data_IF_956825686055
#
_entry.id   IF_956825686055
#
_cell.length_a   1.000
_cell.length_b   1.000
_cell.length_c   1.000
_cell.angle_alpha   90.00
_cell.angle_beta   90.00
_cell.angle_gamma   90.00
#
_symmetry.space_group_name_H-M   'P 1'
#
loop_
_entity.id
_entity.type
_entity.pdbx_description
1 polymer ?
#
# COMPACT_ATOMS: atom_id res chain seq x y z
N UNK A 1 19.87 -12.98 16.55
CA UNK A 1 17.89 -12.78 17.08
C UNK A 1 17.64 -11.30 18.06
N UNK A 2 19.05 -11.47 19.19
CA UNK A 2 19.13 -10.34 19.78
C UNK A 2 18.73 -9.06 19.36
N UNK A 3 19.49 -8.64 18.44
CA UNK A 3 19.82 -7.15 17.71
C UNK A 3 18.82 -7.13 17.14
N UNK A 4 17.64 -8.08 16.43
CA UNK A 4 16.76 -8.01 16.19
C UNK A 4 15.60 -7.02 17.14
N UNK A 5 15.40 -7.63 18.17
CA UNK A 5 14.40 -7.35 19.38
C UNK A 5 14.84 -6.08 19.85
N UNK A 6 16.26 -5.50 20.13
CA UNK A 6 16.52 -4.02 20.32
C UNK A 6 16.47 -3.39 19.12
N UNK A 7 16.62 -3.22 18.36
CA UNK A 7 16.47 -2.87 17.09
C UNK A 7 14.90 -2.41 16.76
N UNK A 8 14.35 -3.37 16.97
CA UNK A 8 12.24 -2.95 17.03
C UNK A 8 12.00 -2.00 18.50
N UNK A 9 12.57 -2.60 19.28
CA UNK A 9 12.58 -1.69 20.74
C UNK A 9 13.21 -0.14 20.22
N UNK A 10 13.72 0.37 19.58
CA UNK A 10 14.59 1.49 19.27
C UNK A 10 13.82 2.45 18.15
N UNK A 11 13.01 1.34 16.99
CA UNK A 11 12.10 1.84 15.74
C UNK A 11 10.95 2.24 16.83
N UNK A 12 10.29 1.61 17.47
CA UNK A 12 9.23 1.71 18.60
C UNK A 12 9.17 2.89 19.44
N UNK A 13 9.96 3.25 19.78
CA UNK A 13 10.63 4.62 20.66
C UNK A 13 10.28 5.84 19.86
N UNK A 14 11.18 6.13 18.64
CA UNK A 14 11.58 6.74 18.13
C UNK A 14 10.28 6.79 17.01
N UNK A 15 9.10 5.70 17.11
CA UNK A 15 8.27 6.18 16.22
C UNK A 15 6.87 6.85 17.52
N UNK A 16 6.76 6.42 18.38
CA UNK A 16 6.40 6.94 19.86
C UNK A 16 6.50 8.33 19.68
N UNK A 17 7.82 8.99 20.05
CA UNK A 17 8.75 10.36 19.68
C UNK A 17 8.40 10.82 18.78
N UNK A 18 7.90 10.58 17.36
CA UNK A 18 6.96 10.81 16.38
C UNK A 18 6.00 11.59 16.65
N UNK A 19 5.31 10.90 17.17
CA UNK A 19 3.90 10.78 17.53
C UNK A 19 3.43 11.71 18.59
N UNK A 20 4.57 12.16 19.38
CA UNK A 20 4.50 13.50 20.28
C UNK A 20 4.44 14.18 19.71
N UNK A 21 5.89 14.42 19.04
CA UNK A 21 6.27 15.90 17.87
C UNK A 21 5.35 16.02 17.17
N UNK A 22 4.30 15.25 16.75
CA UNK A 22 3.15 15.54 15.77
C UNK A 22 1.92 15.63 16.16
N UNK A 23 1.88 15.31 17.26
CA UNK A 23 0.85 15.76 18.54
C UNK A 23 1.26 17.57 18.56
N UNK A 24 2.19 17.41 19.11
CA UNK A 24 2.62 18.80 20.12
C UNK A 24 2.90 19.92 19.07
N UNK A 25 3.21 19.52 17.91
CA UNK A 25 3.97 21.15 16.57
C UNK A 25 2.92 20.50 15.26
N UNK A 26 2.52 19.60 15.31
CA UNK A 26 1.76 19.52 14.33
C UNK A 26 0.11 20.57 14.04
N UNK A 27 0.65 21.35 13.17
CA UNK A 27 -0.26 22.54 12.93
C UNK A 27 -0.70 21.99 11.58
N UNK A 28 -2.52 22.32 11.34
CA UNK A 28 -2.74 21.63 10.29
C UNK A 28 -2.58 22.19 8.86
N UNK A 29 -2.06 23.57 8.91
CA UNK A 29 -0.97 24.57 7.88
C UNK A 29 0.09 23.40 7.71
N UNK A 30 0.95 23.15 8.31
CA UNK A 30 1.86 22.51 8.17
C UNK A 30 2.12 20.96 7.59
N UNK A 31 0.62 20.06 7.95
CA UNK A 31 0.39 19.03 7.39
C UNK A 31 0.06 19.32 6.27
N UNK A 32 -1.00 20.07 5.93
CA UNK A 32 -1.57 20.37 4.40
C UNK A 32 -0.26 20.60 3.51
N UNK A 33 0.78 21.38 4.10
CA UNK A 33 2.11 21.81 3.45
C UNK A 33 2.80 20.41 2.85
N UNK A 34 3.05 19.28 4.23
CA UNK A 34 3.64 18.17 4.00
C UNK A 34 3.16 17.21 3.15
N UNK A 35 1.55 17.72 2.90
CA UNK A 35 0.75 16.70 1.87
C UNK A 35 1.22 16.63 0.73
N UNK A 36 1.58 17.77 0.36
CA UNK A 36 2.01 18.56 -1.36
C UNK A 36 3.37 18.16 -1.36
N UNK A 37 3.90 18.06 -0.40
CA UNK A 37 5.71 17.95 -0.70
C UNK A 37 5.85 16.17 -0.74
N UNK A 38 4.93 15.53 -0.17
CA UNK A 38 4.70 14.04 0.47
C UNK A 38 4.36 13.32 -1.34
N UNK A 39 3.37 14.11 -1.90
CA UNK A 39 3.06 13.54 -3.44
C UNK A 39 4.10 13.85 -4.17
N UNK A 40 4.75 15.17 -3.89
CA UNK A 40 6.11 14.89 -4.88
C UNK A 40 7.26 13.75 -4.69
N UNK A 41 7.23 14.19 -3.11
CA UNK A 41 8.38 12.70 -3.18
C UNK A 41 7.82 11.77 -3.48
N UNK A 42 6.62 11.36 -2.84
CA UNK A 42 6.22 9.86 -3.07
C UNK A 42 6.50 9.55 -4.95
N UNK A 43 6.20 10.63 -5.73
CA UNK A 43 6.17 10.56 -7.24
C UNK A 43 7.87 10.67 -7.70
N UNK A 44 8.27 11.44 -6.90
CA UNK A 44 10.17 11.31 -7.60
C UNK A 44 10.63 9.58 -6.99
N UNK A 45 10.18 9.54 -5.52
CA UNK A 45 10.73 8.20 -5.34
C UNK A 45 10.15 6.82 -5.93
N UNK A 46 9.25 6.39 -6.55
CA UNK A 46 8.49 5.83 -7.43
C UNK A 46 9.51 5.85 -8.87
N UNK A 47 9.47 6.96 -9.52
CA UNK A 47 10.29 6.84 -10.34
C UNK A 47 11.92 6.36 -10.55
N UNK A 48 12.74 6.74 -9.21
CA UNK A 48 13.86 6.20 -8.52
C UNK A 48 13.67 5.03 -8.66
N UNK A 49 12.80 4.59 -8.15
CA UNK A 49 12.29 2.74 -7.69
C UNK A 49 12.49 2.57 -9.32
N UNK A 50 11.41 2.58 -10.47
CA UNK A 50 10.93 1.85 -11.99
C UNK A 50 12.21 1.63 -12.41
N UNK A 51 13.14 3.00 -12.15
CA UNK A 51 14.29 3.22 -13.05
C UNK A 51 15.43 2.75 -12.65
N UNK A 52 15.42 2.11 -11.45
CA UNK A 52 16.56 0.99 -11.08
C UNK A 52 17.97 1.98 -11.04
N UNK A 53 17.79 3.62 -11.11
CA UNK A 53 19.05 4.64 -10.90
C UNK A 53 19.45 4.49 -9.58
N UNK A 54 20.85 4.09 -9.36
CA UNK A 54 21.75 3.66 -8.33
C UNK A 54 22.72 5.36 -7.99
N UNK A 55 22.69 6.30 -8.69
CA UNK A 55 23.64 7.34 -8.85
C UNK A 55 23.32 7.94 -7.87
N UNK A 56 22.52 8.19 -6.98
CA UNK A 56 22.74 8.99 -5.62
C UNK A 56 22.79 8.23 -4.38
N UNK A 57 24.01 8.70 -3.11
CA UNK A 57 24.66 8.29 -2.50
C UNK A 57 23.56 7.77 -1.68
N UNK A 58 22.56 8.51 -1.30
CA UNK A 58 21.86 8.44 -0.31
C UNK A 58 20.37 7.86 -0.45
N UNK A 59 20.06 7.40 -1.66
CA UNK A 59 18.92 6.93 -2.25
C UNK A 59 19.11 5.68 -2.97
N UNK A 60 19.51 4.50 -2.59
CA UNK A 60 19.62 3.19 -3.45
C UNK A 60 18.23 2.74 -3.75
N UNK A 61 17.99 1.96 -4.51
CA UNK A 61 17.57 1.30 -4.99
C UNK A 61 17.72 0.11 -4.85
N UNK A 62 17.27 -0.82 -4.01
CA UNK A 62 17.53 -2.02 -3.63
C UNK A 62 15.99 -3.66 -4.12
N UNK A 63 16.96 -4.75 -4.59
CA UNK A 63 15.92 -5.48 -4.98
C UNK A 63 15.37 -6.06 -3.47
N UNK A 64 14.03 -6.29 -2.57
CA UNK A 64 13.56 -6.81 -1.99
C UNK A 64 14.21 -8.37 -1.47
N UNK A 65 14.14 -9.11 -2.39
CA UNK A 65 15.15 -10.56 -2.06
C UNK A 65 15.70 -10.68 -3.37
N UNK A 66 16.80 -10.76 -2.98
CA UNK A 66 17.98 -11.23 -4.21
C UNK A 66 17.50 -12.19 -5.52
N UNK A 67 17.83 -11.25 -6.63
CA UNK A 67 17.28 -12.39 -7.44
C UNK A 67 15.66 -12.49 -7.87
N UNK A 68 14.95 -11.43 -7.09
CA UNK A 68 13.28 -11.48 -7.37
C UNK A 68 12.85 -10.92 -8.86
N UNK A 69 13.38 -9.73 -9.17
CA UNK A 69 12.96 -8.65 -9.59
C UNK A 69 12.07 -7.92 -8.61
N UNK A 70 12.38 -8.31 -7.45
CA UNK A 70 11.15 -7.44 -6.81
C UNK A 70 11.61 -5.86 -6.57
N UNK A 71 11.70 -4.57 -6.79
CA UNK A 71 12.07 -3.27 -6.26
C UNK A 71 10.97 -2.74 -5.46
N UNK A 72 11.10 -2.77 -4.00
CA UNK A 72 10.19 -2.16 -3.01
C UNK A 72 11.19 -1.13 -2.05
N UNK A 73 11.98 -1.63 -2.02
CA UNK A 73 12.74 -0.50 -1.16
C UNK A 73 13.97 0.37 -1.37
N UNK A 74 13.90 1.13 -0.90
CA UNK A 74 15.31 2.27 -1.09
C UNK A 74 15.60 2.33 0.07
N UNK A 75 16.97 2.23 -0.21
CA UNK A 75 18.11 2.26 1.41
C UNK A 75 18.35 4.19 1.32
N UNK A 76 17.83 4.45 2.34
CA UNK A 76 17.47 6.02 2.94
C UNK A 76 18.54 6.45 3.70
N UNK A 77 19.85 6.95 3.68
CA UNK A 77 20.62 7.45 4.54
C UNK A 77 21.21 6.06 5.59
N UNK A 78 21.03 4.76 4.80
CA UNK A 78 21.68 2.94 5.78
C UNK A 78 20.71 2.63 5.97
N UNK A 79 19.59 3.09 5.90
CA UNK A 79 17.92 2.44 6.87
C UNK A 79 17.31 2.10 5.52
N UNK A 80 16.61 0.88 5.58
CA UNK A 80 15.64 0.42 4.34
C UNK A 80 14.92 1.08 4.79
N UNK A 81 13.81 1.26 3.41
CA UNK A 81 12.57 2.73 3.33
C UNK A 81 11.61 1.78 2.51
N UNK A 82 10.46 0.81 3.00
CA UNK A 82 9.57 0.65 1.71
C UNK A 82 8.91 2.08 1.17
N UNK A 83 9.57 2.19 -0.23
CA UNK A 83 8.72 3.36 -0.66
C UNK A 83 7.02 3.17 -0.33
N UNK A 84 6.55 2.01 -0.80
CA UNK A 84 4.81 2.06 -1.18
C UNK A 84 4.29 2.19 -0.08
N UNK A 85 4.86 1.99 1.44
CA UNK A 85 4.02 2.38 2.75
C UNK A 85 3.93 3.65 3.08
N UNK A 86 5.41 4.51 2.59
CA UNK A 86 5.71 6.09 2.39
C UNK A 86 4.46 6.27 1.37
N UNK A 87 4.18 6.07 0.30
CA UNK A 87 3.56 6.61 -1.20
C UNK A 87 1.92 6.43 -0.66
N UNK A 88 1.52 5.38 0.51
CA UNK A 88 0.04 5.33 0.50
C UNK A 88 -0.22 6.21 1.85
N UNK A 89 0.93 6.62 2.57
CA UNK A 89 0.26 7.93 3.38
C UNK A 89 0.22 9.21 2.86
N UNK A 90 1.15 9.49 2.25
CA UNK A 90 1.71 10.49 1.32
C UNK A 90 0.22 11.19 0.32
N UNK A 91 -0.57 9.88 -0.63
CA UNK A 91 -1.22 9.55 -1.14
C UNK A 91 -2.93 10.60 -0.39
N UNK A 92 -2.94 9.89 0.82
CA UNK A 92 -3.99 9.76 1.23
C UNK A 92 -4.29 11.32 1.87
N UNK A 93 -2.74 11.66 2.76
CA UNK A 93 -2.78 12.95 3.16
C UNK A 93 -3.37 13.71 1.77
N UNK A 94 -2.46 13.90 0.32
CA UNK A 94 -2.30 15.23 -0.55
C UNK A 94 -3.70 14.92 -1.03
N UNK A 95 -4.52 14.00 -0.89
CA UNK A 95 -6.52 13.79 -1.37
C UNK A 95 -6.99 14.39 -0.64
N UNK A 96 -6.51 13.88 0.93
CA UNK A 96 -7.89 14.87 1.80
C UNK A 96 -7.46 16.55 1.31
N UNK A 97 -6.15 16.81 1.05
CA UNK A 97 -5.59 18.25 1.00
C UNK A 97 -6.56 19.04 -0.41
N UNK A 98 -6.18 18.00 -1.30
CA UNK A 98 -7.11 18.06 -2.91
C UNK A 98 -8.40 18.31 -2.86
N UNK A 99 -9.10 17.34 -1.98
CA UNK A 99 -10.64 17.44 -1.72
C UNK A 99 -11.00 18.35 -0.98
N UNK A 100 -10.22 19.28 -0.16
CA UNK A 100 -10.31 20.45 0.50
C UNK A 100 -10.43 21.76 -0.06
N UNK A 101 -9.53 21.85 -0.76
CA UNK A 101 -8.75 22.89 -1.78
C UNK A 101 -10.30 23.05 -2.69
N UNK A 102 -10.35 21.72 -3.33
CA UNK A 102 -11.78 21.87 -4.48
C UNK A 102 -13.37 22.26 -3.56
N UNK A 103 -13.59 21.67 -2.06
CA UNK A 103 -14.78 22.41 -1.44
C UNK A 103 -14.81 24.00 -1.25
N UNK A 104 -13.19 24.39 -0.64
CA UNK A 104 -12.92 25.60 -0.67
C UNK A 104 -12.79 26.31 -1.50
N UNK A 105 -12.98 26.40 -2.50
CA UNK A 105 -12.81 26.51 -3.87
C UNK A 105 -11.73 27.71 -4.26
N UNK A 106 -10.12 26.61 -3.08
CA UNK A 106 -9.09 27.53 -3.40
C UNK A 106 -8.34 27.01 -4.73
N UNK A 107 -8.25 27.74 -5.92
CA UNK A 107 -8.39 26.66 -6.70
C UNK A 107 -7.11 27.26 -7.56
N UNK A 108 -6.37 28.00 -7.39
CA UNK A 108 -5.47 29.22 -8.07
C UNK A 108 -4.57 28.99 -8.95
N UNK A 109 -3.99 27.80 -8.42
CA UNK A 109 -3.12 26.94 -9.64
C UNK A 109 -4.04 26.36 -10.69
N UNK A 110 -4.86 25.74 -10.87
CA UNK A 110 -5.67 25.65 -12.02
C UNK A 110 -6.33 26.41 -12.65
N UNK A 111 -6.73 27.73 -12.26
CA UNK A 111 -7.14 29.10 -12.69
C UNK A 111 -5.52 29.65 -13.35
N UNK A 112 -4.63 29.83 -12.77
CA UNK A 112 -3.32 30.47 -13.43
C UNK A 112 -2.91 29.14 -14.50
N UNK A 113 -3.38 28.11 -14.30
CA UNK A 113 -2.68 27.34 -15.40
C UNK A 113 -3.47 27.49 -16.70
N UNK A 114 -5.30 27.77 -16.34
CA UNK A 114 -6.17 27.37 -17.54
C UNK A 114 -5.86 29.19 -17.81
N UNK A 115 -5.45 30.05 -17.82
CA UNK A 115 -5.05 31.29 -18.77
C UNK A 115 -3.78 30.65 -19.83
N UNK A 116 -2.96 29.62 -19.23
CA UNK A 116 -2.07 29.31 -21.09
C UNK A 116 -3.77 28.46 -21.51
N UNK A 117 -3.79 28.85 -22.90
CA UNK A 117 -5.01 28.46 -24.07
C UNK A 117 -5.33 27.41 -23.71
N UNK A 118 -4.50 26.09 -24.23
CA UNK A 118 -4.21 24.77 -24.67
C UNK A 118 -4.85 24.31 -23.27
N UNK A 119 -4.83 25.16 -21.93
CA UNK A 119 -5.41 24.67 -20.35
C UNK A 119 -6.80 24.62 -20.49
N UNK A 120 -7.16 25.49 -21.02
CA UNK A 120 -8.85 25.96 -20.97
C UNK A 120 -9.01 25.30 -20.43
N UNK A 121 -9.27 24.13 -20.31
CA UNK A 121 -10.51 23.03 -19.80
C UNK A 121 -10.18 22.58 -17.77
N UNK A 122 -9.21 23.35 -17.56
CA UNK A 122 -8.82 23.42 -16.22
C UNK A 122 -9.68 25.09 -15.70
N UNK A 123 -10.29 25.40 -16.24
CA UNK A 123 -11.40 26.81 -15.72
C UNK A 123 -12.72 25.87 -15.22
N UNK A 124 -12.94 24.77 -15.96
CA UNK A 124 -14.06 23.94 -15.57
C UNK A 124 -13.88 23.33 -14.36
N UNK A 125 -15.49 23.18 -13.45
CA UNK A 125 -15.42 21.97 -12.15
C UNK A 125 -14.65 20.75 -12.50
N UNK A 126 -15.17 19.99 -13.72
CA UNK A 126 -14.18 18.85 -14.18
C UNK A 126 -13.03 18.68 -14.10
N UNK A 127 -12.75 19.46 -15.16
CA UNK A 127 -11.24 20.02 -15.42
C UNK A 127 -10.18 19.78 -14.10
N UNK A 128 -11.05 20.74 -12.99
CA UNK A 128 -10.18 20.93 -11.52
C UNK A 128 -10.43 19.73 -10.69
N UNK A 129 -11.27 18.88 -10.94
CA UNK A 129 -11.27 17.53 -10.48
C UNK A 129 -10.41 16.67 -10.86
N UNK A 130 -9.97 16.82 -12.19
CA UNK A 130 -9.53 15.88 -12.89
C UNK A 130 -8.03 16.41 -12.50
N UNK A 131 -7.13 17.63 -13.00
CA UNK A 131 -6.33 18.04 -12.10
C UNK A 131 -5.46 17.56 -10.81
N UNK A 132 -6.42 18.13 -9.86
CA UNK A 132 -6.34 17.93 -8.80
C UNK A 132 -6.26 16.49 -7.85
N UNK A 133 -7.06 15.56 -8.02
CA UNK A 133 -7.69 14.14 -7.67
C UNK A 133 -7.51 13.53 -8.57
N UNK A 134 -7.55 13.59 -9.76
CA UNK A 134 -7.52 12.31 -11.23
C UNK A 134 -5.94 11.99 -11.75
N UNK A 135 -5.40 13.24 -12.49
CA UNK A 135 -4.29 12.89 -12.73
C UNK A 135 -3.09 12.25 -11.63
N UNK A 136 -3.10 13.31 -10.13
CA UNK A 136 -2.56 12.62 -9.16
C UNK A 136 -2.58 10.75 -8.68
N UNK A 137 -4.06 10.91 -8.83
CA UNK A 137 -4.57 9.18 -8.39
C UNK A 137 -3.74 8.28 -9.94
N UNK A 138 -4.14 8.60 -10.97
CA UNK A 138 -3.67 7.66 -12.14
C UNK A 138 -1.79 7.92 -12.25
N UNK A 139 -1.34 8.92 -12.05
CA UNK A 139 0.21 9.26 -12.09
C UNK A 139 0.54 8.03 -11.11
N UNK A 140 0.38 7.90 -10.17
CA UNK A 140 1.07 7.07 -8.76
C UNK A 140 0.61 5.62 -8.62
N UNK A 141 -0.95 5.70 -9.15
CA UNK A 141 -1.26 3.99 -9.51
C UNK A 141 -0.43 3.35 -10.62
N UNK A 142 -0.38 4.07 -11.53
CA UNK A 142 0.86 3.43 -12.26
C UNK A 142 1.95 3.37 -12.80
N UNK A 143 2.38 4.20 -11.71
CA UNK A 143 3.76 3.79 -11.18
C UNK A 143 3.62 2.67 -10.31
N UNK A 144 3.13 2.78 -8.97
CA UNK A 144 2.85 1.60 -8.14
C UNK A 144 2.15 0.18 -8.65
N UNK A 145 1.61 0.24 -10.41
CA UNK A 145 1.33 -0.97 -11.05
C UNK A 145 2.40 -1.45 -11.87
N UNK A 146 3.67 -0.67 -11.52
CA UNK A 146 4.59 -1.22 -12.55
C UNK A 146 5.48 -2.03 -11.78
N UNK A 147 5.29 -1.45 -9.81
CA UNK A 147 6.32 -2.05 -9.10
C UNK A 147 5.65 -3.69 -8.52
N UNK A 148 4.59 -3.18 -8.37
CA UNK A 148 3.53 -4.39 -7.45
C UNK A 148 1.99 -4.25 -7.64
N UNK A 149 1.35 -4.88 -8.45
CA UNK A 149 0.09 -4.75 -8.64
C UNK A 149 -0.96 -4.93 -7.20
N UNK A 150 -0.36 -6.01 -6.41
CA UNK A 150 -1.27 -6.30 -4.89
C UNK A 150 -0.84 -4.44 -4.44
N UNK A 151 -0.14 -3.57 -4.25
CA UNK A 151 0.20 -2.91 -3.48
C UNK A 151 -0.80 -1.46 -4.52
N UNK A 152 -0.33 -1.79 -5.80
CA UNK A 152 -1.48 -0.62 -6.73
C UNK A 152 -3.03 -0.74 -6.36
N UNK A 153 -3.65 -2.04 -6.11
CA UNK A 153 -4.96 -2.22 -5.86
C UNK A 153 -5.21 -2.06 -4.70
N UNK A 154 -4.61 -2.38 -3.72
CA UNK A 154 -4.55 -2.08 -2.29
C UNK A 154 -4.56 0.14 -2.00
N UNK A 155 -3.57 0.39 -2.99
CA UNK A 155 -3.45 1.71 -2.93
C UNK A 155 -4.70 2.66 -3.85
N UNK A 156 -5.41 1.91 -4.51
CA UNK A 156 -6.44 2.56 -5.24
C UNK A 156 -7.88 2.74 -4.59
N UNK A 157 -7.95 1.13 -4.02
CA UNK A 157 -9.05 0.90 -3.17
C UNK A 157 -8.76 2.30 -1.65
N UNK A 158 -7.57 2.28 -0.96
CA UNK A 158 -7.76 3.31 -0.59
C UNK A 158 -8.08 4.58 -0.82
N UNK A 159 -7.72 5.07 -1.77
CA UNK A 159 -7.56 6.49 -2.67
C UNK A 159 -8.95 6.97 -3.23
N UNK A 160 -9.79 5.78 -3.33
CA UNK A 160 -11.55 5.61 -4.00
C UNK A 160 -12.36 5.81 -2.19
N UNK A 161 -11.94 5.18 -1.36
CA UNK A 161 -12.49 4.99 -0.25
C UNK A 161 -12.33 6.58 0.51
N UNK A 162 -11.21 6.95 0.07
CA UNK A 162 -10.81 8.87 0.79
C UNK A 162 -11.59 9.87 0.42
N UNK A 163 -11.90 9.47 -1.40
CA UNK A 163 -12.87 10.37 -2.18
C UNK A 163 -13.78 10.08 -2.06
N UNK A 164 -14.39 8.98 -1.48
CA UNK A 164 -15.86 8.50 -0.94
C UNK A 164 -16.13 9.57 0.28
N UNK A 165 -15.33 9.33 1.16
CA UNK A 165 -15.37 10.03 2.46
C UNK A 165 -15.69 11.37 1.98
N UNK A 166 -14.70 12.05 1.44
CA UNK A 166 -14.37 13.06 0.64
C UNK A 166 -16.36 13.79 0.21
N UNK A 167 -16.90 12.94 0.36
CA UNK A 167 -18.36 13.62 -0.43
C UNK A 167 -18.12 14.23 -1.45
N UNK A 168 -17.46 13.55 -2.47
CA UNK A 168 -17.55 14.09 -3.59
C UNK A 168 -18.34 13.32 -4.77
N UNK A 169 -18.98 14.37 -5.53
CA UNK A 169 -19.54 14.26 -6.61
C UNK A 169 -19.85 13.10 -7.18
N UNK A 170 -20.87 11.62 -7.28
CA UNK A 170 -21.20 10.63 -7.76
C UNK A 170 -20.80 10.87 -9.62
N UNK A 171 -21.25 11.78 -10.51
CA UNK A 171 -20.32 11.92 -11.75
C UNK A 171 -18.62 12.20 -11.55
N UNK A 172 -18.16 12.68 -10.71
CA UNK A 172 -16.87 12.96 -10.99
C UNK A 172 -16.20 11.83 -10.32
N UNK A 173 -16.71 11.14 -9.58
CA UNK A 173 -15.88 9.51 -9.05
C UNK A 173 -16.20 8.58 -10.31
N UNK A 174 -17.20 8.90 -10.77
CA UNK A 174 -17.50 7.78 -12.32
C UNK A 174 -16.50 8.28 -13.20
N UNK A 175 -16.06 9.83 -13.45
CA UNK A 175 -15.24 10.07 -14.29
C UNK A 175 -13.68 9.83 -13.94
N UNK A 176 -13.54 9.72 -12.69
CA UNK A 176 -11.95 9.52 -12.33
C UNK A 176 -12.07 7.60 -12.62
N UNK A 177 -12.69 6.72 -12.37
CA UNK A 177 -12.96 5.41 -12.72
C UNK A 177 -12.33 4.95 -14.09
N UNK A 178 -13.26 6.21 -14.88
CA UNK A 178 -12.95 5.96 -16.66
C UNK A 178 -11.95 6.22 -16.95
N UNK A 179 -11.08 7.68 -16.58
CA UNK A 179 -10.12 8.06 -16.99
C UNK A 179 -8.80 6.99 -16.23
N UNK A 180 -8.99 6.06 -15.01
CA UNK A 180 -8.28 4.66 -14.56
C UNK A 180 -8.09 3.84 -15.79
N UNK A 181 -9.40 3.36 -16.29
CA UNK A 181 -9.45 2.34 -17.12
C UNK A 181 -9.19 3.03 -18.60
N UNK A 182 -9.19 4.12 -19.10
CA UNK A 182 -8.27 4.59 -20.69
C UNK A 182 -6.92 4.39 -20.05
N UNK A 183 -6.73 4.85 -18.90
CA UNK A 183 -4.81 5.28 -18.50
C UNK A 183 -4.59 3.17 -18.58
N UNK A 184 -4.95 2.68 -18.03
CA UNK A 184 -4.69 1.30 -17.85
C UNK A 184 -4.63 0.87 -19.34
N UNK A 185 -5.74 1.03 -20.19
CA UNK A 185 -6.00 0.54 -21.54
C UNK A 185 -4.75 1.14 -22.45
N UNK A 186 -4.59 2.23 -22.52
CA UNK A 186 -3.43 3.16 -23.36
C UNK A 186 -2.31 2.24 -22.75
N UNK A 187 -2.20 2.16 -21.62
CA UNK A 187 -0.75 1.56 -21.21
C UNK A 187 -0.44 -0.19 -21.31
N UNK A 188 -1.60 -1.03 -21.87
CA UNK A 188 -1.76 -2.34 -22.13
C UNK A 188 -1.93 -1.91 -23.45
N UNK A 189 -2.20 -1.02 -24.45
CA UNK A 189 -2.18 -0.89 -25.89
C UNK A 189 -0.44 -0.50 -26.41
N UNK A 190 0.32 0.37 -25.57
CA UNK A 190 1.47 0.74 -25.60
C UNK A 190 2.39 -0.32 -25.29
N UNK A 191 1.93 -1.16 -24.23
CA UNK A 191 2.81 -2.22 -24.32
C UNK A 191 3.10 -3.51 -25.30
N UNK A 192 1.88 -3.40 -25.84
CA UNK A 192 1.45 -4.48 -27.05
C UNK A 192 2.10 -3.96 -28.45
N UNK A 193 2.60 -2.73 -28.66
CA UNK A 193 3.51 -2.02 -29.71
C UNK A 193 4.68 -1.80 -29.69
N UNK A 194 5.29 -1.52 -28.16
CA UNK A 194 6.60 -1.02 -27.68
C UNK A 194 7.04 -2.23 -27.54
N UNK A 195 6.69 -3.54 -27.36
CA UNK A 195 6.97 -4.33 -26.68
C UNK A 195 7.40 -4.71 -25.46
N UNK A 196 7.65 -3.37 -24.76
CA UNK A 196 8.05 -2.97 -23.24
C UNK A 196 7.45 -3.76 -22.21
N UNK A 197 7.94 -4.49 -21.87
CA UNK A 197 7.42 -5.10 -20.27
C UNK A 197 6.88 -4.61 -18.98
N UNK A 198 6.54 -3.77 -18.61
CA UNK A 198 5.95 -2.79 -18.08
C UNK A 198 4.63 -3.17 -16.97
N UNK A 199 4.03 -4.27 -17.52
CA UNK A 199 2.86 -4.45 -17.29
C UNK A 199 2.75 -6.70 -17.48
N UNK A 200 4.06 -7.39 -17.51
CA UNK A 200 4.17 -8.35 -17.57
C UNK A 200 3.45 -9.08 -15.94
N UNK A 201 3.48 -8.60 -14.62
CA UNK A 201 3.12 -8.40 -13.84
C UNK A 201 1.66 -8.85 -13.80
N UNK A 202 0.79 -7.94 -13.81
CA UNK A 202 -0.81 -8.22 -14.79
C UNK A 202 -1.10 -9.68 -15.16
N UNK A 203 -0.38 -9.57 -15.74
CA UNK A 203 -0.95 -11.52 -16.67
C UNK A 203 -0.35 -12.36 -15.35
N UNK A 204 0.35 -12.13 -14.81
CA UNK A 204 0.97 -12.95 -13.51
C UNK A 204 0.10 -13.07 -12.73
N UNK A 205 -0.34 -11.66 -12.43
CA UNK A 205 -1.63 -11.59 -11.50
C UNK A 205 -3.34 -12.71 -11.68
N UNK A 206 -3.25 -12.34 -13.18
CA UNK A 206 -4.38 -12.75 -13.41
C UNK A 206 -4.67 -14.44 -13.40
N UNK A 207 -2.97 -14.98 -14.12
CA UNK A 207 -3.21 -16.21 -13.82
C UNK A 207 -2.86 -17.17 -12.31
N UNK A 208 -2.72 -16.34 -11.39
CA UNK A 208 -2.66 -16.24 -10.01
C UNK A 208 -4.28 -16.42 -9.36
N UNK A 209 -5.29 -15.63 -9.54
CA UNK A 209 -6.43 -15.18 -9.35
C UNK A 209 -7.05 -16.97 -10.02
N UNK A 210 -6.90 -17.04 -10.81
CA UNK A 210 -6.99 -19.05 -11.53
C UNK A 210 -6.65 -19.48 -11.09
N UNK A 211 -5.28 -19.80 -10.79
CA UNK A 211 -4.89 -20.39 -10.12
C UNK A 211 -4.79 -20.83 -8.63
N UNK A 212 -5.74 -19.63 -7.56
CA UNK A 212 -5.95 -19.55 -6.87
C UNK A 212 -7.62 -20.58 -6.36
N UNK A 213 -8.11 -20.88 -7.61
CA UNK A 213 -9.43 -22.31 -7.20
C UNK A 213 -8.85 -23.49 -7.24
N UNK A 214 -7.19 -23.92 -7.31
CA UNK A 214 -6.71 -25.26 -7.28
C UNK A 214 -6.13 -25.36 -6.28
N UNK A 215 -6.85 -27.02 -5.79
CA UNK A 215 -6.02 -28.04 -4.83
C UNK A 215 -4.85 -28.09 -5.06
N UNK A 216 -3.43 -27.62 -4.05
CA UNK A 216 -2.23 -27.59 -4.46
C UNK A 216 -1.94 -28.98 -4.52
N UNK A 217 -2.63 -30.22 -3.84
CA UNK A 217 -2.04 -31.14 -3.85
C UNK A 217 -2.30 -31.85 -5.30
N UNK A 218 -3.79 -31.32 -6.16
CA UNK A 218 -3.88 -31.63 -6.94
C UNK A 218 -2.90 -30.78 -8.18
N UNK A 219 -2.51 -30.17 -8.03
CA UNK A 219 -1.54 -29.31 -8.88
C UNK A 219 0.02 -30.26 -8.63
N UNK A 220 0.16 -30.28 -7.83
CA UNK A 220 1.75 -31.59 -7.53
C UNK A 220 1.32 -32.71 -8.26
N UNK A 221 0.41 -33.01 -8.37
CA UNK A 221 0.35 -34.79 -8.82
C UNK A 221 0.47 -34.24 -10.35
N UNK A 222 0.08 -33.01 -10.90
CA UNK A 222 0.44 -33.18 -12.48
C UNK A 222 2.18 -32.92 -12.78
N UNK A 223 3.43 -32.50 -11.93
CA UNK A 223 4.43 -32.44 -11.97
C UNK A 223 5.50 -33.45 -11.25
N UNK A 224 6.29 -33.68 -12.19
CA UNK A 224 7.52 -34.27 -11.94
C UNK A 224 7.77 -33.81 -10.40
N UNK A 225 8.28 -34.66 -9.48
CA UNK A 225 9.08 -34.73 -8.25
C UNK A 225 10.54 -34.36 -8.59
N UNK A 226 11.38 -33.12 -8.57
CA UNK A 226 12.54 -32.89 -8.58
C UNK A 226 12.35 -31.92 -9.92
N UNK A 227 11.35 -31.21 -10.29
CA UNK A 227 11.32 -30.01 -11.18
C UNK A 227 11.16 -29.05 -10.24
N UNK A 228 11.36 -27.97 -11.06
CA UNK A 228 11.57 -26.11 -10.38
C UNK A 228 9.92 -25.81 -10.43
N UNK A 229 9.33 -26.72 -10.94
CA UNK A 229 7.47 -25.93 -10.58
C UNK A 229 7.03 -27.07 -9.80
N UNK A 230 7.40 -28.07 -9.75
CA UNK A 230 7.11 -29.12 -8.34
C UNK A 230 7.48 -28.62 -6.91
N UNK A 231 8.75 -27.93 -6.92
CA UNK A 231 9.28 -27.23 -5.66
C UNK A 231 9.22 -26.06 -5.66
N UNK A 232 8.63 -24.97 -6.51
CA UNK A 232 8.04 -23.90 -6.43
C UNK A 232 6.40 -24.07 -5.71
N UNK A 233 5.73 -25.02 -6.21
CA UNK A 233 4.19 -25.74 -5.35
C UNK A 233 4.52 -25.86 -4.35
N UNK A 234 5.15 -27.04 -4.24
CA UNK A 234 5.68 -27.35 -2.88
C UNK A 234 5.90 -26.74 -1.88
N UNK A 235 6.94 -25.31 -1.89
CA UNK A 235 7.28 -24.54 -1.30
C UNK A 235 6.13 -23.62 -0.76
N UNK A 236 4.98 -23.05 -1.88
CA UNK A 236 3.81 -22.58 -1.82
C UNK A 236 2.75 -23.16 -0.64
N UNK A 237 2.78 -24.65 -0.69
CA UNK A 237 1.84 -25.55 -0.28
C UNK A 237 2.43 -25.78 1.22
N UNK A 238 3.36 -26.04 1.55
CA UNK A 238 3.95 -25.72 2.78
C UNK A 238 3.54 -24.73 3.69
N UNK A 239 3.62 -23.33 2.88
CA UNK A 239 3.67 -22.39 4.06
C UNK A 239 1.95 -22.30 4.21
N UNK A 240 1.22 -22.14 3.44
CA UNK A 240 -0.23 -22.29 3.67
C UNK A 240 -0.56 -23.53 5.23
N UNK A 241 -0.04 -24.83 4.72
CA UNK A 241 -0.54 -26.23 5.18
C UNK A 241 0.59 -26.08 6.64
N UNK A 242 1.33 -25.46 6.83
CA UNK A 242 2.06 -25.11 8.12
C UNK A 242 1.42 -23.85 9.04
N UNK A 243 0.73 -22.79 8.09
CA UNK A 243 -0.13 -22.17 8.97
C UNK A 243 -1.37 -22.54 9.19
N UNK A 244 -2.33 -23.58 8.37
CA UNK A 244 -3.14 -23.94 9.11
C UNK A 244 -3.24 -25.28 10.40
N UNK A 245 -1.88 -25.49 10.24
CA UNK A 245 -1.06 -26.76 11.43
C UNK A 245 -1.11 -25.49 12.63
N UNK A 246 -0.16 -24.22 12.81
CA UNK A 246 -0.25 -23.55 13.94
C UNK A 246 -1.54 -22.92 14.44
N UNK A 247 -2.34 -22.96 13.73
CA UNK A 247 -3.96 -22.67 13.72
C UNK A 247 -4.32 -23.88 14.77
N UNK A 248 -4.19 -25.11 14.20
CA UNK A 248 -5.07 -26.21 14.45
C UNK A 248 -4.34 -26.49 15.91
N UNK A 249 -2.97 -26.30 15.76
CA UNK A 249 -2.53 -26.96 16.95
C UNK A 249 -2.12 -25.60 18.48
N UNK A 250 -2.63 -24.69 17.95
CA UNK A 250 -2.60 -23.63 18.86
C UNK A 250 -4.06 -23.60 20.09
N UNK A 251 -5.09 -24.42 19.47
CA UNK A 251 -6.17 -24.62 20.73
C UNK A 251 -6.90 -23.22 21.13
N UNK A 252 -7.28 -23.39 22.19
CA UNK A 252 -7.80 -22.30 22.81
C UNK A 252 -6.35 -21.44 23.81
N UNK A 253 -5.51 -22.07 24.35
CA UNK A 253 -4.97 -20.92 24.68
C UNK A 253 -2.96 -20.99 24.67
N UNK A 254 -3.38 -21.88 23.33
CA UNK A 254 -2.13 -21.97 22.64
C UNK A 254 -0.80 -22.59 23.10
N UNK A 255 0.26 -22.77 22.81
CA UNK A 255 1.60 -23.45 23.24
C UNK A 255 2.22 -23.02 24.14
N UNK A 256 2.12 -22.07 24.12
CA UNK A 256 2.80 -21.05 25.50
C UNK A 256 3.92 -19.59 24.42
N UNK A 257 4.42 -18.53 24.94
CA UNK A 257 5.64 -18.10 24.10
C UNK A 257 6.57 -18.70 23.87
N UNK A 258 7.55 -18.86 22.61
CA UNK A 258 8.55 -18.97 22.19
C UNK A 258 8.22 -20.50 22.06
N UNK A 259 7.44 -21.26 22.09
CA UNK A 259 6.93 -22.83 21.74
C UNK A 259 6.41 -23.07 20.58
N UNK A 260 6.17 -22.15 19.51
CA UNK A 260 5.67 -22.31 18.11
C UNK A 260 6.93 -23.43 17.62
N UNK A 261 5.88 -24.48 17.00
CA UNK A 261 6.91 -25.38 16.34
C UNK A 261 6.82 -25.00 14.82
N UNK A 262 6.02 -24.32 14.52
CA UNK A 262 5.79 -23.99 12.62
C UNK A 262 6.66 -22.80 12.07
N UNK A 263 7.45 -21.82 13.22
CA UNK A 263 8.24 -20.90 13.01
C UNK A 263 9.45 -21.31 12.24
N UNK A 264 9.83 -22.52 12.33
CA UNK A 264 11.10 -22.93 11.71
C UNK A 264 11.07 -23.47 10.39
N UNK A 265 9.68 -24.12 9.86
CA UNK A 265 9.51 -24.94 8.62
C UNK A 265 8.94 -23.34 7.37
N UNK A 266 8.29 -22.42 8.50
CA UNK A 266 7.79 -21.61 7.20
C UNK A 266 9.00 -20.13 7.70
N UNK A 267 9.53 -19.72 6.88
CA UNK A 267 10.65 -19.02 6.50
C UNK A 267 10.35 -17.65 6.39
N UNK A 268 9.19 -16.85 6.23
CA UNK A 268 8.34 -15.80 6.48
C UNK A 268 7.21 -15.71 7.35
N UNK A 269 7.23 -16.41 8.32
CA UNK A 269 6.16 -16.50 9.22
C UNK A 269 5.85 -15.30 9.73
N UNK A 270 6.90 -14.41 9.84
CA UNK A 270 6.80 -13.47 10.95
C UNK A 270 6.45 -12.53 9.80
N UNK A 271 6.05 -12.19 8.64
CA UNK A 271 5.84 -11.22 7.60
C UNK A 271 3.99 -11.77 6.84
N UNK A 272 4.07 -12.35 6.43
CA UNK A 272 2.86 -12.54 6.14
C UNK A 272 1.78 -13.95 7.13
N UNK A 273 2.60 -14.56 7.90
CA UNK A 273 1.57 -15.81 8.74
C UNK A 273 1.89 -15.42 10.16
N UNK A 274 1.84 -14.08 10.51
CA UNK A 274 2.21 -13.41 12.04
C UNK A 274 0.86 -14.03 12.89
N UNK A 275 -0.42 -14.19 12.26
CA UNK A 275 -1.52 -14.39 12.73
C UNK A 275 -2.02 -15.89 13.32
N UNK A 276 -1.55 -16.65 12.26
CA UNK A 276 -1.28 -18.06 12.88
C UNK A 276 -0.16 -18.30 13.34
N UNK A 277 0.80 -17.74 13.79
CA UNK A 277 1.78 -17.90 14.61
C UNK A 277 1.27 -17.49 16.12
N UNK A 278 0.25 -16.46 15.98
CA UNK A 278 0.34 -15.75 17.30
C UNK A 278 -1.01 -16.99 17.97
N UNK A 279 -1.74 -17.20 17.16
CA UNK A 279 -2.99 -18.18 17.42
C UNK A 279 -1.95 -19.81 18.17
N UNK A 280 -0.49 -20.31 17.30
CA UNK A 280 0.05 -21.45 17.83
C UNK A 280 0.68 -21.05 19.23
N UNK A 281 0.72 -19.77 19.16
CA UNK A 281 1.77 -19.41 20.98
C UNK A 281 0.73 -19.22 21.73
N UNK A 282 -0.35 -18.36 21.69
CA UNK A 282 -1.12 -17.60 22.50
C UNK A 282 -2.48 -17.91 22.70
N UNK A 283 -2.64 -19.30 21.37
CA UNK A 283 -4.37 -19.67 21.19
C UNK A 283 -4.83 -18.84 20.55
N UNK A 284 -6.51 -19.15 20.41
CA UNK A 284 -7.71 -18.70 19.92
C UNK A 284 -7.82 -17.34 20.28
N UNK A 285 -7.96 -17.78 22.00
CA UNK A 285 -8.23 -16.36 22.31
C UNK A 285 -6.97 -14.96 22.84
N UNK A 286 -5.66 -15.35 22.28
CA UNK A 286 -4.86 -14.28 21.87
C UNK A 286 -4.87 -13.67 20.67
N UNK A 287 -5.39 -14.60 19.71
CA UNK A 287 -5.93 -14.17 18.22
C UNK A 287 -7.18 -13.60 18.03
N UNK A 288 -7.98 -13.72 19.05
CA UNK A 288 -9.22 -12.85 19.68
C UNK A 288 -9.19 -11.44 20.32
N UNK A 289 -8.28 -11.44 20.87
CA UNK A 289 -7.71 -10.57 21.47
C UNK A 289 -6.95 -9.56 20.53
N UNK A 290 -6.43 -10.14 19.71
CA UNK A 290 -5.94 -8.95 18.85
C UNK A 290 -6.92 -8.84 17.80
N UNK A 291 -7.83 -9.05 17.22
CA UNK A 291 -8.56 -8.40 16.94
C UNK A 291 -9.94 -7.57 17.62
N UNK A 292 -10.07 -7.94 18.61
CA UNK A 292 -10.89 -6.68 19.46
C UNK A 292 -10.05 -5.29 19.28
N UNK A 293 -8.72 -5.63 19.41
CA UNK A 293 -7.91 -4.05 19.49
C UNK A 293 -7.77 -3.81 18.39
N UNK A 294 -7.45 -4.69 17.07
CA UNK A 294 -7.60 -3.93 16.28
C UNK A 294 -9.00 -3.50 15.78
N UNK A 295 -10.23 -3.89 16.12
CA UNK A 295 -11.44 -3.83 15.87
C UNK A 295 -11.55 -2.53 17.04
N UNK A 296 -11.44 -2.11 17.85
CA UNK A 296 -11.13 -0.89 18.77
C UNK A 296 -10.37 0.17 18.29
N UNK A 297 -9.49 0.13 17.73
CA UNK A 297 -9.02 1.06 16.91
C UNK A 297 -9.32 1.62 15.53
N UNK A 298 -10.72 0.40 14.54
CA UNK A 298 -11.11 0.93 13.79
C UNK A 298 -12.18 1.64 13.96
N UNK A 299 -12.98 1.21 15.38
CA UNK A 299 -14.49 1.79 16.10
C UNK A 299 -13.71 3.31 16.27
N UNK A 300 -12.65 3.97 17.37
CA UNK A 300 -11.92 4.75 17.52
C UNK A 300 -11.64 5.95 16.23
N UNK A 301 -10.97 5.15 15.17
CA UNK A 301 -10.62 6.14 13.69
C UNK A 301 -12.46 6.78 13.49
N UNK A 302 -13.61 5.45 13.32
CA UNK A 302 -14.39 6.03 12.83
C UNK A 302 -14.85 6.86 13.89
N UNK A 303 -14.89 7.28 14.84
CA UNK A 303 -15.27 8.63 15.68
C UNK A 303 -14.75 9.62 15.64
N UNK A 304 -13.50 9.75 15.10
CA UNK A 304 -12.67 10.46 15.30
C UNK A 304 -12.74 11.23 13.95
N UNK A 305 -13.23 10.52 12.69
CA UNK A 305 -14.12 10.84 11.51
C UNK A 305 -15.38 11.36 11.40
N UNK A 306 -15.78 10.62 12.32
CA UNK A 306 -17.37 11.81 12.38
C UNK A 306 -17.47 13.11 13.06
N UNK A 307 -16.46 13.50 14.19
CA UNK A 307 -16.33 14.44 14.56
C UNK A 307 -15.47 15.59 14.29
N UNK A 308 -14.31 15.26 13.15
CA UNK A 308 -14.06 16.36 12.23
C UNK A 308 -14.46 17.13 11.90
N UNK A 309 -14.19 18.59 11.91
CA UNK A 309 -14.65 19.75 11.55
C UNK A 309 -14.30 20.05 10.42
N UNK A 310 -12.72 19.96 9.48
CA UNK A 310 -12.48 19.77 8.52
C UNK A 310 -12.44 18.74 7.59
N UNK A 311 -12.56 19.04 6.08
CA UNK A 311 -12.42 17.45 5.10
C UNK A 311 -11.38 16.98 4.76
N UNK A 312 -9.99 17.98 5.54
CA UNK A 312 -8.42 17.60 5.50
C UNK A 312 -8.70 16.40 6.48
N UNK A 313 -8.69 16.92 7.96
CA UNK A 313 -8.41 16.24 8.71
C UNK A 313 -9.89 14.60 8.72
N UNK A 314 -10.77 14.91 8.61
CA UNK A 314 -11.74 13.79 8.11
C UNK A 314 -11.00 12.67 7.04
N UNK A 315 -10.55 13.51 5.67
CA UNK A 315 -10.25 11.99 4.88
C UNK A 315 -8.83 11.54 5.60
N UNK A 316 -7.89 12.52 5.54
CA UNK A 316 -6.97 11.82 6.47
C UNK A 316 -6.82 11.14 7.52
N UNK A 317 -7.96 11.14 8.22
CA UNK A 317 -7.93 9.87 9.40
C UNK A 317 -8.34 8.90 8.82
N UNK A 318 -9.44 9.26 7.89
CA UNK A 318 -10.64 8.02 7.26
C UNK A 318 -9.58 7.23 6.44
N UNK A 319 -8.63 7.76 5.77
CA UNK A 319 -7.71 7.11 4.84
C UNK A 319 -6.44 6.19 5.43
N UNK A 320 -5.87 6.65 6.47
CA UNK A 320 -5.29 6.31 7.02
C UNK A 320 -5.31 4.99 7.85
N UNK A 321 -6.82 4.86 8.24
CA UNK A 321 -7.43 3.82 9.06
C UNK A 321 -8.15 2.95 7.96
N UNK A 322 -8.55 2.95 6.93
CA UNK A 322 -8.50 2.20 6.20
C UNK A 322 -7.54 0.94 5.15
#
# INVERSE_FOLDING_TARGET
RFDYAIQQVYISFGGLVLIWLICKFGRVGILKFLSRLGFIGSALLLILLDSHFQGIPFLTPVETQPGSGTWRTIIMFGVPVMVYEVVKVAMVMYLAWALQTLKQKETQLADKLAAFGWLRFLSTEEGKVMFYVGAPMVIVFLLELAGSNSSAIFLGLVMGFTVIVGKMKFKYIFHLILAGVIALGLVFGMQKITGWKFLTRVTTAISRVSDFHGDPVKELHKHEPGTLAFQRILDSSKQVTSAKVAVSTGGLLGKGPGKSTQRYIVSVMYEDYMFSFIIEEYGLLGGMLILILYGTLLARGSIIVRNCDTVFARCTVAGLVA
#
